data_IF_214269030044
#
_entry.id   IF_214269030044
#
_cell.length_a   1.000
_cell.length_b   1.000
_cell.length_c   1.000
_cell.angle_alpha   90.00
_cell.angle_beta   90.00
_cell.angle_gamma   90.00
#
_symmetry.space_group_name_H-M   'P 1'
#
loop_
_entity.id
_entity.type
_entity.pdbx_description
1 polymer ?
#
# COMPACT_ATOMS: atom_id res chain seq x y z
N UNK A 1 1.17 19.31 -0.48
CA UNK A 1 1.98 18.12 -0.96
C UNK A 1 1.91 17.08 -0.12
N UNK A 2 1.80 15.17 -1.43
CA UNK A 2 1.44 14.27 -1.00
C UNK A 2 2.73 13.44 -0.77
N UNK A 3 3.28 13.79 0.90
CA UNK A 3 4.49 13.02 0.97
C UNK A 3 3.74 11.65 1.39
N UNK A 4 2.88 11.05 2.37
CA UNK A 4 2.28 9.96 2.16
C UNK A 4 2.03 9.39 0.97
N UNK A 5 1.28 10.03 -0.01
CA UNK A 5 1.06 9.07 -1.40
C UNK A 5 2.39 8.38 -2.06
N UNK A 6 3.47 9.80 -1.95
CA UNK A 6 5.03 9.47 -2.25
C UNK A 6 5.47 8.22 -2.13
N UNK A 7 5.00 8.37 -0.56
CA UNK A 7 5.62 7.05 0.57
C UNK A 7 5.26 5.94 0.00
N UNK A 8 3.69 5.47 -0.12
CA UNK A 8 2.96 4.66 -0.18
C UNK A 8 3.11 3.70 -1.95
N UNK A 9 3.41 4.97 -2.82
CA UNK A 9 4.21 4.49 -3.98
C UNK A 9 5.30 3.84 -4.23
N UNK A 10 6.06 4.51 -3.46
CA UNK A 10 7.91 3.91 -3.34
C UNK A 10 7.29 2.63 -2.74
N UNK A 11 6.87 2.49 -1.37
CA UNK A 11 6.77 1.26 -0.72
C UNK A 11 5.87 -0.01 -1.57
N UNK A 12 5.10 0.26 -2.50
CA UNK A 12 4.16 -0.82 -3.27
C UNK A 12 5.32 -1.00 -4.68
N UNK A 13 6.23 0.14 -5.08
CA UNK A 13 7.25 0.19 -6.27
C UNK A 13 8.40 -1.26 -5.82
N UNK A 14 9.11 -0.81 -4.52
CA UNK A 14 9.79 -1.61 -4.31
C UNK A 14 9.29 -3.43 -3.92
N UNK A 15 8.18 -2.91 -2.81
CA UNK A 15 7.52 -4.55 -3.36
C UNK A 15 7.68 -4.93 -4.38
N UNK A 16 6.72 -5.04 -5.09
CA UNK A 16 6.85 -5.11 -6.52
C UNK A 16 7.81 -5.71 -6.85
N UNK A 17 8.42 -4.52 -7.20
CA UNK A 17 10.37 -5.35 -7.54
C UNK A 17 10.59 -6.44 -7.28
N UNK A 18 10.37 -6.47 -5.87
CA UNK A 18 10.76 -8.36 -5.26
C UNK A 18 9.91 -8.67 -5.66
N UNK A 19 9.02 -9.11 -5.69
CA UNK A 19 8.12 -10.37 -6.09
C UNK A 19 8.01 -10.32 -7.90
N UNK A 20 8.35 -9.52 -8.46
CA UNK A 20 9.18 -9.43 -10.09
C UNK A 20 10.33 -10.48 -9.68
N UNK A 21 11.23 -9.90 -9.25
CA UNK A 21 12.62 -10.17 -8.99
C UNK A 21 12.61 -11.32 -8.54
N UNK A 22 11.78 -12.38 -8.04
CA UNK A 22 11.53 -13.53 -7.18
C UNK A 22 10.46 -14.26 -7.79
N UNK A 23 10.55 -14.18 -8.93
CA UNK A 23 9.79 -14.59 -9.85
C UNK A 23 8.08 -15.22 -9.03
N UNK A 24 7.81 -14.29 -8.57
CA UNK A 24 6.07 -14.28 -8.26
C UNK A 24 5.24 -13.96 -9.08
N UNK A 25 6.07 -12.61 -9.27
CA UNK A 25 4.56 -12.19 -10.37
C UNK A 25 5.30 -11.76 -11.84
N UNK A 26 4.79 -11.33 -12.75
CA UNK A 26 4.92 -10.85 -14.05
C UNK A 26 4.82 -9.26 -13.64
N UNK A 27 5.74 -8.68 -14.90
CA UNK A 27 5.82 -7.36 -14.37
C UNK A 27 4.47 -6.56 -14.17
N UNK A 28 4.26 -5.35 -13.50
CA UNK A 28 3.10 -4.54 -13.65
C UNK A 28 3.26 -2.98 -14.24
N UNK A 29 2.64 -1.97 -14.28
CA UNK A 29 2.63 -1.12 -14.61
C UNK A 29 2.26 -0.18 -13.67
N UNK A 30 3.15 0.25 -12.61
CA UNK A 30 2.82 1.06 -11.75
C UNK A 30 1.80 2.50 -11.79
N UNK A 31 1.89 3.06 -13.00
CA UNK A 31 1.02 3.65 -13.44
C UNK A 31 -0.50 3.45 -13.45
N UNK A 32 -0.51 2.20 -13.28
CA UNK A 32 -2.38 1.82 -12.93
C UNK A 32 -2.58 1.60 -10.92
N UNK A 33 -1.64 1.77 -10.57
CA UNK A 33 -1.72 1.59 -8.75
C UNK A 33 -2.50 3.09 -9.24
N UNK A 34 -3.72 3.20 -8.26
CA UNK A 34 -4.26 4.47 -7.67
C UNK A 34 -4.27 4.54 -5.87
N UNK A 35 -4.10 5.70 -5.90
CA UNK A 35 -3.97 5.43 -4.44
C UNK A 35 -4.78 7.30 -3.90
N UNK A 36 -6.00 6.95 -3.23
CA UNK A 36 -6.76 7.99 -2.70
C UNK A 36 -6.99 8.30 -1.34
N UNK A 37 -7.17 9.73 -0.78
CA UNK A 37 -7.60 9.63 0.55
C UNK A 37 -9.02 9.11 0.63
N UNK A 38 -9.09 9.04 1.96
CA UNK A 38 -10.59 8.29 2.11
C UNK A 38 -11.37 9.62 3.00
N UNK A 39 -12.54 10.44 2.98
CA UNK A 39 -13.11 11.66 3.61
C UNK A 39 -13.34 10.17 5.29
N UNK A 40 -13.66 9.28 5.18
CA UNK A 40 -14.32 8.94 6.45
C UNK A 40 -12.92 7.96 6.62
N UNK A 41 -12.69 8.00 8.06
CA UNK A 41 -11.44 7.72 8.64
C UNK A 41 -12.05 6.42 9.74
N UNK A 42 -12.78 5.70 9.26
CA UNK A 42 -13.69 4.67 9.63
C UNK A 42 -13.12 3.45 9.00
N UNK A 43 -12.83 4.01 7.87
CA UNK A 43 -12.44 2.56 6.64
C UNK A 43 -10.71 2.33 6.63
N UNK A 44 -10.01 3.60 7.12
CA UNK A 44 -9.22 3.83 6.94
C UNK A 44 -8.45 5.66 6.37
N UNK A 45 -7.34 5.66 5.97
CA UNK A 45 -6.89 6.86 5.35
C UNK A 45 -6.55 7.19 4.44
N UNK A 46 -6.61 6.29 3.36
CA UNK A 46 -5.65 6.23 2.22
C UNK A 46 -6.32 4.78 1.54
N UNK A 47 -6.97 4.73 0.75
CA UNK A 47 -7.27 3.19 -0.35
C UNK A 47 -6.66 3.37 -1.77
N UNK A 48 -6.11 1.91 -2.17
CA UNK A 48 -5.48 1.89 -3.08
C UNK A 48 -5.94 0.31 -3.72
N UNK A 49 -5.87 0.45 -5.39
CA UNK A 49 -5.88 -0.83 -6.15
C UNK A 49 -4.79 -1.56 -6.54
N UNK A 50 -3.84 -1.33 -5.71
CA UNK A 50 -2.63 -2.01 -5.38
C UNK A 50 -2.98 -3.58 -5.31
N UNK A 51 -4.09 -3.86 -4.60
CA UNK A 51 -3.96 -5.59 -4.30
C UNK A 51 -4.49 -5.86 -5.82
N UNK A 52 -6.02 -5.19 -6.65
CA UNK A 52 -6.14 -5.39 -7.69
C UNK A 52 -5.33 -6.08 -8.94
N UNK A 53 -4.15 -4.86 -8.97
CA UNK A 53 -3.70 -5.27 -9.97
C UNK A 53 -2.20 -6.31 -9.89
N UNK A 54 -1.90 -6.17 -8.32
CA UNK A 54 -0.88 -7.43 -8.36
C UNK A 54 -1.64 -8.79 -8.43
N UNK A 55 -3.05 -9.06 -8.15
CA UNK A 55 -3.46 -10.10 -7.97
C UNK A 55 -3.47 -10.90 -9.44
N UNK A 56 -3.83 -9.99 -10.22
CA UNK A 56 -4.04 -10.66 -11.70
C UNK A 56 -2.47 -10.67 -12.63
N UNK A 57 -1.56 -10.66 -11.85
CA UNK A 57 0.48 -11.21 -11.88
C UNK A 57 0.84 -11.76 -12.15
N UNK A 58 0.17 -12.45 -10.61
CA UNK A 58 0.92 -13.60 -9.87
C UNK A 58 0.66 -14.94 -10.62
N UNK A 59 2.11 -15.75 -10.70
CA UNK A 59 2.24 -16.23 -11.39
C UNK A 59 2.74 -18.04 -11.07
N UNK A 60 3.15 -17.58 -9.33
CA UNK A 60 3.17 -18.94 -8.45
C UNK A 60 2.28 -18.89 -7.46
N UNK A 61 1.50 -20.14 -7.97
CA UNK A 61 0.18 -20.40 -6.71
C UNK A 61 -0.15 -20.61 -5.74
N UNK A 62 1.48 -20.60 -4.68
CA UNK A 62 1.45 -20.74 -3.59
C UNK A 62 1.53 -19.58 -2.93
N UNK A 63 1.95 -18.31 -3.46
CA UNK A 63 2.10 -17.30 -3.13
C UNK A 63 0.51 -16.81 -2.38
N UNK A 64 0.76 -16.73 -1.14
CA UNK A 64 -0.45 -15.91 -0.01
C UNK A 64 -0.14 -14.23 -0.30
N UNK A 65 -0.21 -13.80 -1.03
CA UNK A 65 -0.39 -11.86 -0.65
C UNK A 65 -0.18 -11.45 0.63
N UNK A 66 -1.84 -11.84 1.36
CA UNK A 66 -2.06 -11.18 2.52
C UNK A 66 -0.88 -11.15 3.64
N UNK A 67 -0.73 -12.36 3.73
CA UNK A 67 0.47 -13.27 4.67
C UNK A 67 1.33 -12.14 4.40
N UNK A 68 2.49 -12.32 3.44
CA UNK A 68 3.66 -11.91 3.09
C UNK A 68 2.96 -10.13 2.67
N UNK A 69 2.81 -9.99 2.11
CA UNK A 69 2.18 -7.84 2.37
C UNK A 69 2.06 -7.73 4.03
N UNK A 70 1.31 -8.38 4.85
CA UNK A 70 1.10 -7.91 6.06
C UNK A 70 2.41 -7.80 6.90
N UNK A 71 3.63 -8.90 6.31
CA UNK A 71 4.96 -9.20 7.37
C UNK A 71 5.81 -8.06 6.36
N UNK A 72 5.39 -7.43 5.22
CA UNK A 72 6.43 -6.26 4.76
C UNK A 72 5.33 -4.80 5.30
N UNK A 73 4.36 -4.62 5.48
CA UNK A 73 3.61 -3.62 6.39
C UNK A 73 4.23 -3.61 7.49
N UNK A 74 4.26 -4.21 8.47
CA UNK A 74 4.94 -4.50 9.54
C UNK A 74 6.06 -4.20 9.87
N UNK A 75 7.56 -4.26 9.05
CA UNK A 75 8.37 -3.53 9.01
C UNK A 75 8.77 -1.71 8.21
N UNK A 76 7.80 -1.34 7.98
CA UNK A 76 7.70 0.28 7.20
C UNK A 76 7.27 0.95 8.75
N UNK A 77 7.73 2.48 8.63
CA UNK A 77 7.39 3.07 9.95
C UNK A 77 6.02 4.13 9.69
N UNK A 78 5.26 3.91 8.78
CA UNK A 78 4.36 4.98 8.32
C UNK A 78 3.11 4.32 8.22
N UNK A 79 3.00 2.81 7.93
CA UNK A 79 1.53 2.14 7.88
C UNK A 79 1.33 1.49 9.21
N UNK A 80 0.36 1.66 10.16
CA UNK A 80 -0.55 1.17 11.06
C UNK A 80 -0.50 -0.01 10.86
N UNK A 81 -2.05 -0.07 9.77
CA UNK A 81 -2.58 -1.53 9.86
C UNK A 81 -3.54 -1.45 8.25
N UNK A 82 -4.06 -2.45 7.79
CA UNK A 82 -4.40 -2.09 6.62
C UNK A 82 -5.91 -3.66 6.80
N UNK A 83 -6.87 -3.19 5.66
CA UNK A 83 -7.75 -4.09 5.61
C UNK A 83 -8.01 -3.93 3.98
N UNK A 84 -8.17 -5.39 3.67
CA UNK A 84 -8.53 -5.62 2.07
C UNK A 84 -10.35 -5.56 2.22
N UNK A 85 -10.88 -4.79 1.39
CA UNK A 85 -11.99 -4.69 1.49
C UNK A 85 -12.77 -5.78 0.08
N UNK A 86 -14.25 -6.21 -0.01
CA UNK A 86 -14.72 -7.02 -0.59
C UNK A 86 -14.37 -6.61 -2.11
N UNK A 87 -14.42 -5.49 -2.75
CA UNK A 87 -14.28 -5.09 -3.86
C UNK A 87 -12.70 -5.12 -4.30
N UNK A 88 -11.65 -5.56 -2.91
CA UNK A 88 -10.37 -5.69 -3.25
C UNK A 88 -9.70 -4.78 -3.40
N UNK A 89 -10.08 -3.62 -2.68
CA UNK A 89 -9.19 -2.07 -2.03
C UNK A 89 -8.07 -2.23 -1.17
N UNK A 90 -7.45 -2.24 -0.96
CA UNK A 90 -6.39 -1.99 0.18
C UNK A 90 -6.51 -0.78 1.22
N UNK A 91 -7.30 -0.67 2.45
CA UNK A 91 -7.36 0.36 3.07
C UNK A 91 -6.48 0.43 3.69
N UNK A 92 -5.59 1.65 3.92
CA UNK A 92 -4.57 1.57 4.84
C UNK A 92 -5.03 2.78 6.16
N UNK A 93 -4.46 2.51 7.25
CA UNK A 93 -4.54 3.26 8.20
C UNK A 93 -2.82 3.76 8.88
N UNK A 94 -2.86 4.81 8.60
CA UNK A 94 -1.64 5.52 8.91
C UNK A 94 -1.18 5.63 10.70
N UNK A 95 0.19 5.95 10.82
CA UNK A 95 0.52 6.19 12.20
C UNK A 95 0.00 7.23 12.75
N UNK A 96 -0.34 7.54 13.93
CA UNK A 96 -0.77 8.94 14.49
C UNK A 96 0.71 9.65 14.56
N UNK A 97 1.51 9.13 14.81
CA UNK A 97 2.66 10.37 14.94
C UNK A 97 2.85 10.22 13.76
N UNK A 98 3.05 9.60 12.48
CA UNK A 98 3.54 10.35 10.98
C UNK A 98 2.25 11.42 10.53
N UNK A 99 1.20 11.22 10.78
CA UNK A 99 0.49 11.97 10.43
C UNK A 99 0.71 13.44 11.31
N UNK A 100 0.50 13.14 12.74
CA UNK A 100 0.84 14.34 13.28
C UNK A 100 1.83 15.51 12.70
N UNK A 101 2.74 14.36 12.60
CA UNK A 101 4.17 15.11 12.26
C UNK A 101 4.22 16.00 10.89
N UNK A 102 3.64 15.42 9.75
CA UNK A 102 3.11 16.04 8.61
C UNK A 102 2.10 17.40 8.67
N UNK A 103 1.36 17.45 9.29
CA UNK A 103 0.44 18.35 9.73
C UNK A 103 1.28 19.68 10.43
N UNK A 104 2.04 19.18 11.38
CA UNK A 104 2.97 20.14 11.88
C UNK A 104 3.85 21.19 10.49
N UNK A 105 4.31 20.23 9.71
CA UNK A 105 5.20 20.87 8.79
C UNK A 105 4.49 21.57 7.67
N UNK A 106 3.00 21.21 7.65
CA UNK A 106 2.10 22.03 6.46
C UNK A 106 1.87 23.16 7.70
N UNK A 107 1.80 23.50 8.70
CA UNK A 107 0.99 24.21 9.13
C UNK A 107 2.77 25.60 9.26
N UNK A 108 3.54 24.82 9.33
CA UNK A 108 4.63 25.81 9.32
C UNK A 108 5.02 26.77 8.38
#
# INVERSE_FOLDING_TARGET
MNSYIHRLLNFFYEYSDELFSNKIITEINIKQISIDYLSNNKKGDIASNFFLIIKKKIIDEKFDFESNFRAKVKKNDFIDNFEISKNGFINFFLKKEFILDSLNKINN
#
